data_IF_808031072600
#
_entry.id   IF_808031072600
#
_cell.length_a   1.000
_cell.length_b   1.000
_cell.length_c   1.000
_cell.angle_alpha   90.00
_cell.angle_beta   90.00
_cell.angle_gamma   90.00
#
_symmetry.space_group_name_H-M   'P 1'
#
loop_
_entity.id
_entity.type
_entity.pdbx_description
1 polymer ?
#
# COMPACT_ATOMS: atom_id res chain seq x y z
N UNK A 1 10.75 23.12 -28.77
CA UNK A 1 12.46 22.85 -28.77
C UNK A 1 12.77 21.16 -28.19
N UNK A 2 13.10 20.72 -28.56
CA UNK A 2 13.54 18.84 -28.59
C UNK A 2 14.14 18.53 -26.99
N UNK A 3 13.45 17.67 -26.08
CA UNK A 3 14.16 17.61 -24.85
C UNK A 3 15.13 16.35 -25.27
N UNK A 4 16.19 16.28 -24.89
CA UNK A 4 17.68 15.31 -25.31
C UNK A 4 17.88 15.00 -24.38
N UNK A 5 16.93 13.91 -23.45
CA UNK A 5 17.14 12.75 -22.19
C UNK A 5 18.69 12.82 -22.17
N UNK A 6 19.76 13.14 -20.97
CA UNK A 6 21.08 12.86 -20.87
C UNK A 6 20.89 11.43 -20.25
N UNK A 7 21.42 10.32 -20.65
CA UNK A 7 20.64 8.88 -20.75
C UNK A 7 22.06 8.72 -18.83
N UNK A 8 21.26 8.10 -17.99
CA UNK A 8 22.23 7.39 -16.91
C UNK A 8 23.78 6.77 -16.82
N UNK A 9 24.32 6.54 -18.05
CA UNK A 9 25.09 6.12 -18.46
C UNK A 9 26.90 7.70 -18.62
N UNK A 10 26.32 8.66 -18.80
CA UNK A 10 26.77 9.67 -18.61
C UNK A 10 27.60 9.93 -17.46
N UNK A 11 27.23 9.56 -16.05
CA UNK A 11 27.37 9.88 -14.84
C UNK A 11 28.36 9.23 -14.62
N UNK A 12 28.01 7.23 -15.11
CA UNK A 12 28.85 6.15 -14.39
C UNK A 12 30.33 5.91 -15.19
N UNK A 13 30.75 6.95 -15.60
CA UNK A 13 31.98 7.14 -16.63
C UNK A 13 32.81 8.26 -16.08
N UNK A 14 32.83 8.58 -14.62
CA UNK A 14 33.28 9.24 -13.51
C UNK A 14 34.58 9.14 -13.21
N UNK A 15 35.54 8.63 -13.48
CA UNK A 15 36.99 8.20 -12.93
C UNK A 15 36.84 8.88 -11.43
N UNK A 16 36.87 8.68 -10.29
CA UNK A 16 37.48 9.30 -8.94
C UNK A 16 38.71 9.60 -9.18
N UNK A 17 39.38 10.68 -9.34
CA UNK A 17 40.72 11.37 -9.19
C UNK A 17 41.02 11.49 -7.85
N UNK A 18 41.77 10.70 -7.54
CA UNK A 18 42.47 11.19 -6.26
C UNK A 18 43.60 12.23 -6.59
N UNK A 19 43.76 13.52 -5.25
CA UNK A 19 44.08 14.52 -5.14
C UNK A 19 45.21 14.67 -5.59
N UNK A 20 45.97 13.86 -6.20
CA UNK A 20 47.58 14.00 -6.58
C UNK A 20 48.49 14.48 -7.78
N UNK A 21 47.46 14.56 -9.13
CA UNK A 21 47.76 15.31 -10.29
C UNK A 21 47.01 16.59 -10.78
N UNK A 22 47.23 17.31 -10.49
CA UNK A 22 46.67 18.70 -11.02
C UNK A 22 47.66 19.56 -11.71
N UNK A 23 48.84 19.40 -11.84
CA UNK A 23 49.85 19.68 -12.57
C UNK A 23 49.74 20.15 -14.31
N UNK A 24 49.33 18.92 -14.64
CA UNK A 24 48.91 19.12 -16.34
C UNK A 24 47.84 18.61 -17.15
N UNK A 25 47.08 18.90 -16.34
CA UNK A 25 45.61 18.97 -17.18
C UNK A 25 45.51 19.88 -18.36
N UNK A 26 45.25 19.35 -19.28
CA UNK A 26 45.36 20.43 -20.71
C UNK A 26 44.04 21.30 -20.44
N UNK A 27 43.96 22.30 -20.59
CA UNK A 27 43.06 23.90 -20.64
C UNK A 27 41.75 23.20 -21.62
N UNK A 28 41.43 22.56 -22.76
CA UNK A 28 40.24 21.94 -23.04
C UNK A 28 39.40 20.77 -21.72
N UNK A 29 40.20 19.98 -20.97
CA UNK A 29 39.65 19.55 -19.90
C UNK A 29 39.39 20.20 -18.88
N UNK A 30 39.64 20.75 -18.48
CA UNK A 30 39.33 21.75 -17.06
C UNK A 30 38.17 22.86 -17.77
N UNK A 31 37.93 23.32 -19.22
CA UNK A 31 37.14 24.22 -19.27
C UNK A 31 35.90 23.29 -19.60
N UNK A 32 36.22 21.89 -20.00
CA UNK A 32 34.96 20.90 -20.00
C UNK A 32 34.15 20.47 -18.66
N UNK A 33 35.03 20.69 -17.90
CA UNK A 33 34.74 19.98 -16.19
C UNK A 33 33.91 21.02 -15.68
N UNK A 34 34.53 22.74 -16.12
CA UNK A 34 34.19 23.98 -15.43
C UNK A 34 32.82 24.09 -15.94
N UNK A 35 32.28 23.56 -17.28
CA UNK A 35 30.84 23.69 -17.91
C UNK A 35 30.06 22.78 -17.23
N UNK A 36 30.62 21.64 -16.99
CA UNK A 36 29.60 20.59 -16.56
C UNK A 36 29.29 20.54 -15.39
N UNK A 37 30.16 21.35 -14.72
CA UNK A 37 29.77 21.79 -12.85
C UNK A 37 29.11 22.72 -12.95
N UNK A 38 29.29 24.25 -14.06
CA UNK A 38 27.86 25.04 -13.95
C UNK A 38 26.67 24.48 -14.46
N UNK A 39 26.61 23.58 -15.39
CA UNK A 39 25.42 23.27 -15.57
C UNK A 39 24.36 22.07 -14.93
N UNK A 40 25.35 21.59 -14.10
CA UNK A 40 24.66 20.94 -12.99
C UNK A 40 24.24 21.59 -11.55
N UNK A 41 25.07 22.66 -11.28
CA UNK A 41 24.74 23.59 -10.34
C UNK A 41 22.78 24.24 -11.11
N UNK A 42 23.14 25.03 -12.59
CA UNK A 42 21.88 25.15 -12.52
C UNK A 42 20.88 24.63 -13.06
N UNK A 43 20.82 23.25 -12.77
CA UNK A 43 20.09 22.01 -12.90
C UNK A 43 19.41 22.30 -11.68
N UNK A 44 20.19 21.77 -10.37
CA UNK A 44 20.04 21.70 -8.91
C UNK A 44 19.41 23.04 -8.80
N UNK A 45 19.86 24.34 -8.75
CA UNK A 45 18.95 25.57 -8.23
C UNK A 45 17.96 26.04 -9.13
N UNK A 46 17.75 25.21 -10.12
CA UNK A 46 15.90 25.88 -10.57
C UNK A 46 15.16 24.38 -10.15
N UNK A 47 16.10 23.31 -9.46
CA UNK A 47 14.68 22.55 -8.82
C UNK A 47 14.65 22.60 -7.45
N UNK A 48 15.34 23.38 -7.17
CA UNK A 48 15.32 23.43 -5.23
C UNK A 48 14.26 24.86 -4.47
N UNK A 49 14.46 24.54 -3.87
CA UNK A 49 13.36 25.94 -2.95
C UNK A 49 14.37 26.68 -2.65
N UNK A 50 14.28 27.93 -2.34
CA UNK A 50 14.78 29.48 -1.85
C UNK A 50 14.95 29.00 -0.40
N UNK A 51 14.68 28.37 0.09
CA UNK A 51 14.85 27.82 1.65
C UNK A 51 16.26 26.51 1.91
N UNK A 52 16.09 25.57 0.40
CA UNK A 52 17.16 24.90 0.76
C UNK A 52 18.27 25.29 -0.28
N UNK A 53 18.07 26.18 -1.35
CA UNK A 53 19.19 26.96 -1.81
C UNK A 53 19.52 27.29 -0.63
N UNK A 54 19.06 28.64 0.48
CA UNK A 54 20.02 28.99 1.58
C UNK A 54 21.14 28.32 2.46
N UNK A 55 20.61 26.99 2.77
CA UNK A 55 21.00 26.42 3.67
C UNK A 55 21.96 25.12 2.97
N UNK A 56 21.89 25.16 1.34
CA UNK A 56 23.22 23.91 0.89
C UNK A 56 23.86 24.71 -0.09
N UNK A 57 23.28 26.49 -0.38
CA UNK A 57 24.77 27.05 -1.11
C UNK A 57 25.54 27.61 -0.51
N UNK A 58 27.06 27.69 -0.17
CA UNK A 58 27.57 28.86 0.39
C UNK A 58 29.32 28.87 -0.57
N UNK A 59 30.04 29.25 0.07
CA UNK A 59 31.60 29.58 -0.86
C UNK A 59 32.37 28.34 -0.76
N UNK A 60 31.45 27.16 -0.50
CA UNK A 60 32.39 25.66 -0.59
C UNK A 60 31.76 25.15 -1.76
N UNK A 61 30.07 25.39 -1.82
CA UNK A 61 29.36 24.53 -2.90
C UNK A 61 29.12 25.41 -4.11
N UNK A 62 28.88 26.84 -3.98
CA UNK A 62 28.53 27.43 -4.99
C UNK A 62 29.30 27.69 -6.67
N UNK A 63 30.65 27.17 -6.73
CA UNK A 63 31.27 26.52 -7.52
C UNK A 63 31.39 25.22 -8.22
N UNK A 64 30.95 24.15 -7.36
CA UNK A 64 31.01 22.69 -7.35
C UNK A 64 29.82 21.88 -7.06
N UNK A 65 29.50 21.14 -8.34
CA UNK A 65 27.90 20.82 -8.85
C UNK A 65 28.12 19.73 -7.56
N UNK A 66 28.99 18.99 -7.37
CA UNK A 66 29.22 17.53 -6.65
C UNK A 66 29.07 18.22 -5.68
N UNK A 67 29.41 18.88 -4.79
CA UNK A 67 29.48 19.07 -3.35
C UNK A 67 28.62 20.09 -3.05
N UNK A 68 27.85 20.68 -3.91
CA UNK A 68 26.30 20.80 -3.89
C UNK A 68 25.54 20.07 -3.71
N UNK A 69 25.52 18.84 -4.52
CA UNK A 69 24.50 17.69 -4.52
C UNK A 69 25.15 16.88 -3.01
N UNK A 70 26.34 16.61 -2.74
CA UNK A 70 26.58 15.66 -1.65
C UNK A 70 25.71 16.64 -0.73
N UNK A 71 26.39 17.44 -0.09
CA UNK A 71 25.98 18.20 0.88
C UNK A 71 24.14 18.29 1.10
N UNK A 72 23.48 18.55 -0.36
CA UNK A 72 21.87 17.99 -0.28
C UNK A 72 21.79 16.43 0.03
N UNK A 73 22.28 15.92 -0.53
CA UNK A 73 22.06 14.03 0.25
C UNK A 73 22.46 14.14 1.23
N UNK A 74 23.35 14.64 1.96
CA UNK A 74 23.73 14.77 3.57
C UNK A 74 22.82 15.28 4.71
N UNK A 75 22.10 16.63 3.58
CA UNK A 75 21.11 17.34 4.64
C UNK A 75 19.52 16.42 4.74
N UNK A 76 19.47 15.81 3.70
CA UNK A 76 18.37 15.22 3.56
C UNK A 76 18.07 14.18 3.17
N UNK A 77 19.19 13.14 3.17
CA UNK A 77 19.38 11.61 3.55
C UNK A 77 18.70 11.06 4.29
N UNK A 78 18.76 11.87 5.66
CA UNK A 78 18.55 11.18 6.82
C UNK A 78 16.73 11.30 7.10
N UNK A 79 16.08 12.65 6.63
CA UNK A 79 14.68 12.55 6.80
C UNK A 79 13.97 12.03 5.27
N UNK A 80 14.94 11.66 4.59
CA UNK A 80 14.26 10.77 3.28
C UNK A 80 14.37 9.31 3.48
N UNK A 81 15.27 8.98 4.56
CA UNK A 81 15.44 7.57 5.33
C UNK A 81 13.99 7.30 6.00
N UNK A 82 13.75 8.46 7.12
CA UNK A 82 12.70 8.18 7.51
C UNK A 82 11.15 8.12 6.97
N UNK A 83 11.44 9.17 6.20
CA UNK A 83 9.68 9.18 5.52
C UNK A 83 9.81 7.76 4.82
N UNK A 84 10.71 7.06 3.93
CA UNK A 84 10.77 5.99 3.68
C UNK A 84 9.82 4.78 4.83
N UNK A 85 10.77 4.84 5.83
CA UNK A 85 10.55 3.77 6.81
C UNK A 85 8.97 4.31 7.25
N UNK A 86 8.29 5.30 7.67
CA UNK A 86 7.38 5.44 7.98
C UNK A 86 6.33 5.30 6.95
N UNK A 87 6.31 5.14 5.27
CA UNK A 87 5.50 4.58 4.64
C UNK A 87 5.44 3.33 4.36
N UNK A 88 6.87 2.69 4.85
CA UNK A 88 6.77 0.99 4.47
C UNK A 88 6.29 0.57 5.82
N UNK A 89 6.30 1.56 6.73
CA UNK A 89 5.48 0.59 8.26
C UNK A 89 3.87 0.97 8.12
N UNK A 90 3.19 2.08 7.23
CA UNK A 90 2.03 2.41 7.32
C UNK A 90 1.24 0.97 6.22
N UNK A 91 2.04 1.02 5.31
CA UNK A 91 1.68 -0.16 3.91
C UNK A 91 1.64 -1.70 5.00
N UNK A 92 2.96 -1.69 5.85
CA UNK A 92 2.89 -3.07 6.84
C UNK A 92 1.89 -2.84 7.89
N UNK A 93 1.25 -1.78 8.40
CA UNK A 93 0.30 -1.78 9.46
C UNK A 93 -1.33 -2.01 8.97
N UNK A 94 -1.30 -1.58 7.40
CA UNK A 94 -2.88 -1.60 6.88
C UNK A 94 -3.05 -2.94 6.58
N UNK A 95 -4.69 -3.46 7.10
CA UNK A 95 -4.94 -4.62 7.11
C UNK A 95 -6.87 -4.28 6.18
N UNK A 96 -7.54 -5.55 5.66
CA UNK A 96 -8.62 -5.65 5.78
C UNK A 96 -9.56 -5.18 6.73
N UNK A 97 -10.68 -4.93 6.21
CA UNK A 97 -11.78 -4.51 7.17
C UNK A 97 -12.71 -5.23 6.87
N UNK A 98 -13.29 -5.90 6.26
CA UNK A 98 -14.59 -6.79 5.17
C UNK A 98 -15.05 -5.96 4.96
N UNK A 99 -14.54 -4.53 3.84
CA UNK A 99 -15.03 -4.14 2.78
C UNK A 99 -14.02 -3.76 1.53
N UNK A 100 -14.22 -4.43 0.72
CA UNK A 100 -13.50 -4.72 -0.47
C UNK A 100 -12.94 -3.24 -1.64
N UNK A 101 -13.74 -2.39 -1.64
CA UNK A 101 -13.48 -1.33 -1.78
C UNK A 101 -13.05 -0.62 -1.47
N UNK A 102 -12.93 -0.40 -0.18
CA UNK A 102 -12.13 0.25 0.79
C UNK A 102 -11.02 -0.12 0.20
N UNK A 103 -10.45 -1.42 0.64
CA UNK A 103 -9.09 -2.31 0.48
C UNK A 103 -8.52 -1.83 -0.88
N UNK A 104 -9.05 -1.89 -1.87
CA UNK A 104 -9.07 -1.82 -3.36
C UNK A 104 -8.23 -0.62 -3.33
N UNK A 105 -9.01 0.58 -2.35
CA UNK A 105 -8.64 2.36 -2.72
C UNK A 105 -7.55 2.58 -1.88
N UNK A 106 -7.73 1.77 -0.43
CA UNK A 106 -6.49 1.89 0.34
C UNK A 106 -4.89 1.24 0.04
N UNK A 107 -5.10 0.34 -0.88
CA UNK A 107 -4.07 0.01 -1.59
C UNK A 107 -3.43 0.62 -2.58
N UNK A 108 -4.46 0.94 -3.56
CA UNK A 108 -3.94 2.01 -4.69
C UNK A 108 -3.15 2.71 -4.13
N UNK A 109 -3.75 3.90 -2.77
CA UNK A 109 -2.85 5.02 -2.06
C UNK A 109 -1.76 4.69 -1.71
N UNK A 110 -1.41 3.57 -0.82
CA UNK A 110 -0.02 3.02 -0.55
C UNK A 110 0.94 2.81 -1.21
N UNK A 111 0.53 2.44 -2.54
CA UNK A 111 1.29 2.11 -3.72
C UNK A 111 1.56 3.07 -3.95
N UNK A 112 1.20 4.07 -4.18
CA UNK A 112 1.49 5.43 -4.74
C UNK A 112 1.93 5.99 -3.95
N UNK A 113 1.97 6.45 -2.74
CA UNK A 113 2.89 6.71 -1.51
C UNK A 113 4.24 6.14 -1.45
N UNK A 114 4.08 4.72 -1.97
CA UNK A 114 5.80 3.79 -1.86
C UNK A 114 6.22 4.30 -2.94
N UNK A 115 6.09 4.10 -3.95
CA UNK A 115 6.17 5.34 -5.38
C UNK A 115 7.14 6.51 -5.44
N UNK A 116 6.36 7.33 -4.82
CA UNK A 116 6.58 9.00 -4.70
C UNK A 116 7.82 8.81 -3.53
N UNK A 117 7.78 7.71 -2.20
CA UNK A 117 9.69 7.71 -1.93
C UNK A 117 10.40 6.49 -2.47
N UNK A 118 9.98 6.42 -3.63
CA UNK A 118 11.12 5.73 -4.40
C UNK A 118 11.30 3.82 -3.55
N UNK A 119 10.32 3.68 -3.17
CA UNK A 119 10.66 2.12 -2.72
C UNK A 119 10.04 0.88 -3.73
N UNK A 120 10.88 0.61 -4.08
CA UNK A 120 10.49 0.00 -4.97
C UNK A 120 10.50 -2.14 -4.54
N UNK A 121 9.37 -2.75 -4.81
CA UNK A 121 8.90 -3.45 -4.12
C UNK A 121 8.19 -4.71 -5.44
N UNK A 122 9.36 -5.93 -5.35
CA UNK A 122 9.48 -7.14 -6.27
C UNK A 122 7.36 -7.27 -6.49
N UNK A 123 7.46 -7.34 -7.73
CA UNK A 123 6.32 -7.79 -8.12
C UNK A 123 5.13 -9.36 -7.53
N UNK A 124 5.92 -9.97 -7.64
CA UNK A 124 5.72 -11.22 -6.35
C UNK A 124 5.44 -11.43 -4.91
N UNK A 125 6.33 -10.34 -4.32
CA UNK A 125 6.26 -9.69 -2.85
C UNK A 125 5.21 -9.08 -2.78
N UNK A 126 4.80 -7.91 -3.93
CA UNK A 126 3.62 -7.11 -3.70
C UNK A 126 2.50 -7.73 -3.82
N UNK A 127 2.27 -9.31 -4.51
CA UNK A 127 1.11 -9.71 -4.77
C UNK A 127 0.88 -10.53 -3.70
N UNK A 128 1.97 -10.80 -2.92
CA UNK A 128 1.92 -12.02 -1.53
C UNK A 128 1.52 -11.00 -0.28
N UNK A 129 2.09 -9.78 -0.38
CA UNK A 129 1.55 -8.51 0.54
C UNK A 129 0.52 -8.42 0.38
N UNK A 130 -0.28 -8.51 -0.77
CA UNK A 130 -1.80 -8.21 -1.56
C UNK A 130 -2.62 -8.96 -0.65
N UNK A 131 -2.60 -10.38 -1.05
CA UNK A 131 -3.31 -11.60 -1.07
C UNK A 131 -3.10 -12.02 0.76
N UNK A 132 -2.19 -11.81 1.55
CA UNK A 132 -1.65 -11.88 3.22
C UNK A 132 -2.64 -11.15 4.15
N UNK A 133 -2.67 -9.96 3.46
CA UNK A 133 -3.98 -8.96 4.00
C UNK A 133 -5.43 -9.59 4.36
N UNK A 134 -5.71 -10.21 2.90
CA UNK A 134 -6.86 -10.65 2.49
C UNK A 134 -7.01 -12.07 3.22
N UNK A 135 -6.27 -12.86 3.04
CA UNK A 135 -6.32 -13.96 3.56
C UNK A 135 -6.98 -14.81 5.19
N UNK A 136 -6.72 -13.40 5.80
CA UNK A 136 -7.50 -13.21 6.88
C UNK A 136 -8.69 -13.29 7.32
N UNK A 137 -9.55 -13.12 6.59
CA UNK A 137 -11.47 -13.45 6.21
C UNK A 137 -11.61 -15.03 5.74
N UNK A 138 -12.33 -15.67 6.29
CA UNK A 138 -12.37 -17.25 5.91
C UNK A 138 -13.47 -16.95 4.79
N UNK A 139 -14.25 -15.76 4.30
CA UNK A 139 -15.33 -15.51 3.08
C UNK A 139 -14.15 -15.70 1.59
N UNK A 140 -13.06 -15.23 2.00
CA UNK A 140 -11.89 -14.93 0.79
C UNK A 140 -10.82 -15.74 0.87
N UNK A 141 -11.05 -17.10 1.42
CA UNK A 141 -10.11 -17.62 1.48
C UNK A 141 -9.72 -18.34 0.09
N UNK A 142 -10.85 -19.08 -0.35
CA UNK A 142 -10.89 -19.76 -1.83
C UNK A 142 -10.12 -18.92 -2.88
N UNK A 143 -10.77 -17.46 -2.76
CA UNK A 143 -10.61 -16.37 -4.13
C UNK A 143 -9.26 -16.30 -3.76
N UNK A 144 -8.10 -15.80 -2.93
CA UNK A 144 -6.77 -15.46 -2.48
C UNK A 144 -6.34 -17.10 -3.14
N UNK A 145 -6.41 -17.40 -2.55
CA UNK A 145 -5.31 -19.27 -3.46
C UNK A 145 -5.78 -19.27 -4.85
N UNK A 146 -6.82 -19.21 -5.13
CA UNK A 146 -7.04 -18.84 -7.06
C UNK A 146 -6.01 -18.03 -7.28
N UNK A 147 -6.12 -16.68 -6.59
CA UNK A 147 -5.22 -15.61 -7.28
C UNK A 147 -3.80 -15.84 -7.12
N UNK A 148 -3.38 -16.50 -6.00
CA UNK A 148 -2.32 -17.14 -5.87
C UNK A 148 -1.23 -17.75 -6.60
N UNK A 149 -2.20 -18.52 -7.12
CA UNK A 149 -1.47 -19.49 -8.06
C UNK A 149 -2.07 -18.99 -9.34
N UNK A 150 -2.54 -18.03 -9.97
CA UNK A 150 -2.67 -17.19 -10.94
C UNK A 150 -0.91 -16.79 -11.50
N UNK A 151 -0.49 -17.30 -12.87
CA UNK A 151 0.95 -16.60 -13.38
C UNK A 151 0.21 -15.40 -13.75
N UNK A 152 -0.45 -15.19 -14.55
CA UNK A 152 -0.53 -13.87 -15.07
C UNK A 152 -1.20 -12.69 -14.06
N UNK A 153 -1.08 -12.83 -13.00
CA UNK A 153 -1.35 -11.97 -11.63
C UNK A 153 -0.12 -11.82 -10.87
N UNK A 154 0.58 -12.83 -10.76
CA UNK A 154 2.18 -12.92 -10.29
C UNK A 154 2.75 -11.86 -11.32
N UNK A 155 2.96 -12.29 -12.58
CA UNK A 155 3.64 -11.35 -13.43
C UNK A 155 3.07 -9.73 -13.62
N UNK A 156 1.79 -9.78 -13.32
CA UNK A 156 0.92 -8.15 -12.89
C UNK A 156 0.13 -7.98 -12.05
N UNK A 157 0.95 -7.35 -10.72
CA UNK A 157 -0.31 -7.74 -9.72
C UNK A 157 -1.11 -6.40 -9.79
N UNK A 158 -0.91 -5.38 -10.78
CA UNK A 158 -2.52 -4.68 -10.50
C UNK A 158 -3.29 -5.09 -10.98
N UNK A 159 -3.34 -6.60 -11.78
CA UNK A 159 -4.70 -7.14 -12.68
C UNK A 159 -5.39 -7.88 -11.09
N UNK A 160 -5.04 -7.91 -10.03
CA UNK A 160 -5.62 -8.20 -8.73
C UNK A 160 -6.65 -6.98 -8.42
N UNK A 161 -6.35 -5.57 -8.84
CA UNK A 161 -7.60 -4.65 -8.36
C UNK A 161 -8.82 -5.15 -9.25
N UNK A 162 -8.21 -5.77 -10.49
CA UNK A 162 -9.78 -6.39 -11.49
C UNK A 162 -10.75 -7.00 -10.81
N UNK A 163 -9.73 -8.05 -10.43
CA UNK A 163 -10.42 -9.14 -9.87
C UNK A 163 -11.00 -9.01 -8.65
N UNK A 164 -10.76 -8.06 -7.59
CA UNK A 164 -11.52 -8.03 -6.74
C UNK A 164 -12.32 -6.88 -7.03
N UNK A 165 -12.48 -6.14 -7.74
CA UNK A 165 -13.40 -4.87 -8.07
C UNK A 165 -14.83 -6.04 -8.87
N UNK A 166 -14.45 -7.30 -9.48
CA UNK A 166 -15.49 -7.94 -9.89
C UNK A 166 -16.03 -8.56 -8.74
N UNK A 167 -14.91 -8.96 -7.29
CA UNK A 167 -15.90 -9.92 -6.61
C UNK A 167 -16.50 -8.71 -5.61
N UNK A 168 -16.18 -7.53 -5.55
CA UNK A 168 -16.88 -6.28 -4.73
C UNK A 168 -18.34 -6.33 -5.45
N UNK A 169 -18.45 -6.16 -6.72
CA UNK A 169 -19.53 -6.37 -7.83
C UNK A 169 -20.73 -7.25 -7.97
N UNK A 170 -19.87 -8.89 -7.41
CA UNK A 170 -21.17 -9.65 -7.07
C UNK A 170 -21.22 -10.16 -6.09
N UNK A 171 -20.64 -9.73 -4.78
CA UNK A 171 -20.84 -8.72 -3.31
C UNK A 171 -22.46 -7.94 -3.55
N UNK A 172 -22.23 -7.36 -4.01
CA UNK A 172 -22.81 -5.94 -3.75
C UNK A 172 -24.67 -6.63 -4.88
N UNK A 173 -24.26 -7.63 -6.08
CA UNK A 173 -25.36 -7.76 -6.58
C UNK A 173 -26.24 -9.05 -5.70
N UNK A 174 -25.69 -9.76 -4.82
CA UNK A 174 -26.36 -10.71 -4.16
C UNK A 174 -26.77 -9.92 -3.30
N UNK A 175 -26.49 -9.23 -2.60
CA UNK A 175 -27.17 -8.39 -1.40
C UNK A 175 -28.52 -7.45 -2.11
N UNK A 176 -28.49 -7.56 -3.55
CA UNK A 176 -29.87 -6.65 -4.14
C UNK A 176 -30.76 -7.60 -4.66
N UNK A 177 -30.36 -8.37 -4.96
CA UNK A 177 -31.24 -9.63 -5.24
C UNK A 177 -32.29 -10.41 -4.11
N UNK A 178 -31.26 -9.83 -3.08
CA UNK A 178 -32.80 -10.10 -1.66
C UNK A 178 -33.96 -9.25 -1.05
N UNK A 179 -33.07 -8.08 -1.83
CA UNK A 179 -34.11 -6.90 -1.65
C UNK A 179 -35.17 -6.48 -2.28
N UNK A 180 -35.95 -7.20 -3.54
CA UNK A 180 -36.78 -6.73 -4.38
C UNK A 180 -37.76 -8.01 -4.54
N UNK A 181 -38.44 -8.43 -3.91
CA UNK A 181 -39.93 -9.27 -4.41
C UNK A 181 -40.77 -9.71 -3.10
N UNK A 182 -41.66 -9.45 -2.97
CA UNK A 182 -42.39 -9.96 -2.23
C UNK A 182 -43.39 -11.14 -2.97
N UNK A 183 -42.59 -12.00 -3.76
CA UNK A 183 -43.96 -13.36 -4.29
C UNK A 183 -43.43 -14.65 -4.31
N UNK A 184 -43.94 -15.53 -3.37
CA UNK A 184 -43.14 -16.78 -3.24
C UNK A 184 -43.36 -17.65 -4.27
N UNK A 185 -42.48 -18.19 -4.62
CA UNK A 185 -42.25 -19.52 -5.60
C UNK A 185 -41.06 -20.63 -5.16
N UNK A 186 -41.50 -21.41 -4.63
CA UNK A 186 -40.19 -22.76 -3.83
C UNK A 186 -39.42 -23.44 -4.96
N UNK A 187 -38.20 -23.68 -5.00
CA UNK A 187 -37.10 -24.33 -5.09
C UNK A 187 -36.47 -24.30 -4.39
N UNK A 188 -36.02 -25.90 -3.57
CA UNK A 188 -34.97 -26.70 -2.82
C UNK A 188 -33.53 -26.23 -2.91
N UNK A 189 -33.13 -25.04 -1.99
CA UNK A 189 -31.77 -25.50 -1.51
C UNK A 189 -32.39 -25.31 0.31
N UNK A 190 -31.74 -26.25 1.24
CA UNK A 190 -31.83 -25.95 1.99
C UNK A 190 -31.64 -24.98 2.88
N UNK A 191 -32.09 -24.14 3.71
CA UNK A 191 -32.08 -22.88 4.50
C UNK A 191 -31.47 -23.19 5.43
N UNK A 192 -30.38 -22.44 5.85
CA UNK A 192 -29.59 -22.58 7.62
C UNK A 192 -30.60 -21.91 8.36
N UNK A 193 -30.85 -23.09 9.48
CA UNK A 193 -32.25 -22.83 10.08
C UNK A 193 -31.84 -21.31 10.86
N UNK A 194 -32.95 -20.24 10.65
CA UNK A 194 -32.57 -19.43 10.85
C UNK A 194 -33.04 -19.60 12.88
N UNK A 195 -31.71 -19.34 13.46
CA UNK A 195 -31.90 -19.13 14.60
C UNK A 195 -32.11 -17.71 15.34
N UNK A 196 -33.99 -17.98 15.97
CA UNK A 196 -34.37 -16.55 16.45
C UNK A 196 -32.98 -17.18 17.73
N UNK A 197 -32.58 -15.81 18.57
CA UNK A 197 -31.57 -15.81 19.45
C UNK A 197 -32.95 -14.58 20.58
N UNK A 198 -32.57 -14.49 21.79
CA UNK A 198 -33.50 -13.90 22.72
C UNK A 198 -32.42 -12.56 23.09
N UNK A 199 -32.90 -11.42 23.08
CA UNK A 199 -32.05 -10.26 23.58
C UNK A 199 -32.29 -9.45 24.36
N UNK A 200 -31.23 -8.25 25.00
CA UNK A 200 -31.80 -7.53 25.71
C UNK A 200 -32.57 -7.32 26.86
N UNK A 201 -32.57 -8.56 27.73
CA UNK A 201 -33.54 -8.79 28.72
C UNK A 201 -35.12 -9.48 28.52
N UNK A 202 -35.47 -9.31 26.91
CA UNK A 202 -36.53 -9.67 26.35
C UNK A 202 -36.32 -11.26 25.57
N UNK A 203 -37.38 -12.30 26.29
CA UNK A 203 -37.72 -13.44 25.12
C UNK A 203 -38.05 -13.54 24.12
N UNK A 204 -37.56 -14.18 23.17
CA UNK A 204 -38.15 -13.92 21.30
C UNK A 204 -38.96 -15.10 21.35
N UNK A 205 -39.99 -14.62 21.03
CA UNK A 205 -41.29 -15.94 20.79
C UNK A 205 -41.11 -16.79 19.71
N UNK A 206 -40.04 -16.58 18.57
CA UNK A 206 -39.57 -16.78 17.59
C UNK A 206 -38.41 -18.14 18.37
N UNK A 207 -38.21 -18.20 19.23
CA UNK A 207 -36.50 -18.20 19.79
C UNK A 207 -37.43 -19.65 20.29
N UNK A 208 -36.47 -21.04 19.42
CA UNK A 208 -37.03 -22.27 19.55
C UNK A 208 -36.07 -22.82 20.23
N UNK A 209 -35.09 -22.31 20.59
CA UNK A 209 -34.08 -22.84 22.14
C UNK A 209 -34.41 -23.45 23.40
N UNK A 210 -35.37 -22.16 24.08
CA UNK A 210 -36.12 -22.33 24.99
C UNK A 210 -37.41 -21.65 25.19
N UNK A 211 -38.13 -21.83 26.06
CA UNK A 211 -39.29 -21.01 26.56
C UNK A 211 -39.28 -19.41 27.03
N UNK A 212 -40.31 -19.00 27.38
CA UNK A 212 -40.09 -17.77 27.98
C UNK A 212 -39.87 -17.67 29.41
N UNK A 213 -40.54 -19.27 29.83
CA UNK A 213 -40.00 -19.20 31.42
C UNK A 213 -39.23 -19.42 32.05
N UNK A 214 -38.05 -20.61 30.76
CA UNK A 214 -36.45 -20.57 30.92
C UNK A 214 -35.92 -19.57 30.16
N UNK A 215 -35.94 -18.45 29.73
CA UNK A 215 -35.44 -17.58 28.97
C UNK A 215 -34.15 -16.43 30.23
N UNK A 216 -33.01 -16.98 29.62
CA UNK A 216 -32.00 -16.57 30.49
C UNK A 216 -31.32 -14.84 30.43
N UNK A 217 -31.93 -14.45 29.41
CA UNK A 217 -32.14 -13.22 28.83
C UNK A 217 -33.04 -12.34 29.99
N UNK A 218 -34.59 -12.62 30.38
CA UNK A 218 -35.37 -12.38 30.90
C UNK A 218 -35.27 -12.89 33.01
N UNK A 219 -35.13 -14.26 32.89
CA UNK A 219 -34.91 -14.42 34.17
C UNK A 219 -33.51 -14.71 34.71
N UNK A 220 -32.17 -13.73 35.22
CA UNK A 220 -31.31 -13.71 35.10
C UNK A 220 -30.49 -14.99 36.41
N UNK A 221 -31.59 -15.31 36.99
CA UNK A 221 -31.36 -16.18 37.81
C UNK A 221 -31.32 -17.65 37.35
N UNK A 222 -31.24 -17.53 35.90
CA UNK A 222 -31.10 -19.13 35.04
C UNK A 222 -30.10 -18.91 34.06
N UNK A 223 -29.13 -19.76 34.25
CA UNK A 223 -27.92 -20.32 33.90
C UNK A 223 -28.15 -20.62 32.02
N UNK A 224 -27.18 -20.09 31.38
CA UNK A 224 -27.25 -20.74 29.88
C UNK A 224 -26.59 -21.64 29.45
N UNK A 225 -27.02 -22.83 28.77
CA UNK A 225 -26.81 -23.79 28.12
C UNK A 225 -24.95 -23.59 27.21
N UNK A 226 -25.04 -22.88 26.82
CA UNK A 226 -23.97 -22.44 25.59
C UNK A 226 -22.34 -22.28 26.33
N UNK A 227 -22.53 -21.74 27.74
CA UNK A 227 -21.81 -22.08 28.53
C UNK A 227 -20.24 -23.29 28.57
N UNK A 228 -21.60 -24.15 28.93
CA UNK A 228 -20.55 -25.57 28.67
C UNK A 228 -19.27 -26.28 28.04
N UNK A 229 -19.09 -25.65 26.77
CA UNK A 229 -18.20 -26.33 25.78
C UNK A 229 -16.43 -25.35 26.09
N UNK A 230 -16.32 -25.84 27.15
CA UNK A 230 -14.79 -25.61 27.46
C UNK A 230 -14.02 -27.20 27.37
N UNK A 231 -13.81 -26.61 26.06
CA UNK A 231 -11.90 -27.99 25.74
C UNK A 231 -11.66 -27.60 24.04
#
# INVERSE_FOLDING_TARGET
>A
MTNKALKSKDISNIPMLDGTNFGNASSTIINKWSRVSCEAINLITTRITERVFQEVVNTETIEKGNLLWEKIEDQYASKRAVDRGQVWMDWKRSFYNGNIQNYIDLCRELMMELKAVSIVVPPDLLLYSLLGKLGGDTNLHQFVENLALNKDIIEKPEKIFTQLQDLAHLNTMDCKKQATTPTAHISSREPHEIIYCCMKGKHNDKCSTHNKEYCWTENSHLTSPRREKKC
#
